data_IF_052792628044
#
_entry.id   IF_052792628044
#
_cell.length_a   1.000
_cell.length_b   1.000
_cell.length_c   1.000
_cell.angle_alpha   90.00
_cell.angle_beta   90.00
_cell.angle_gamma   90.00
#
_symmetry.space_group_name_H-M   'P 1'
#
loop_
_entity.id
_entity.type
_entity.pdbx_description
1 polymer ?
#
# COMPACT_ATOMS: atom_id res chain seq x y z
N UNK A 1 14.77 -47.90 -28.49
CA UNK A 1 14.49 -46.44 -28.14
C UNK A 1 13.66 -46.28 -26.81
N UNK A 2 14.47 -46.38 -25.59
CA UNK A 2 14.63 -46.29 -24.63
C UNK A 2 15.15 -45.29 -23.81
N UNK A 3 15.95 -44.44 -24.80
CA UNK A 3 16.97 -43.78 -24.50
C UNK A 3 16.62 -42.50 -24.50
N UNK A 4 15.66 -42.24 -25.51
CA UNK A 4 14.75 -40.79 -25.81
C UNK A 4 13.97 -40.16 -24.46
N UNK A 5 13.46 -40.97 -23.65
CA UNK A 5 12.14 -41.33 -22.39
C UNK A 5 12.50 -40.56 -21.67
N UNK A 6 13.73 -40.74 -21.16
CA UNK A 6 14.45 -40.52 -19.77
C UNK A 6 15.19 -39.00 -19.67
N UNK A 7 15.36 -38.13 -20.74
CA UNK A 7 15.29 -37.09 -21.01
C UNK A 7 14.83 -36.09 -21.29
N UNK A 8 13.57 -36.61 -21.37
CA UNK A 8 12.65 -35.42 -21.41
C UNK A 8 11.72 -35.64 -20.26
N UNK A 9 11.78 -36.54 -19.28
CA UNK A 9 11.11 -36.98 -18.22
C UNK A 9 12.53 -35.65 -17.03
N UNK A 10 13.56 -35.80 -16.97
CA UNK A 10 14.30 -35.04 -16.60
C UNK A 10 14.16 -33.73 -16.68
N UNK A 11 13.72 -33.31 -17.93
CA UNK A 11 14.15 -31.72 -17.92
C UNK A 11 12.80 -30.90 -17.66
N UNK A 12 11.54 -32.17 -17.95
CA UNK A 12 10.57 -32.13 -16.74
C UNK A 12 10.45 -31.43 -15.87
N UNK A 13 11.45 -32.23 -14.73
CA UNK A 13 11.21 -32.56 -13.39
C UNK A 13 12.08 -30.97 -13.11
N UNK A 14 13.22 -30.77 -13.71
CA UNK A 14 14.10 -29.91 -13.64
C UNK A 14 13.51 -28.60 -13.27
N UNK A 15 12.59 -27.98 -14.52
CA UNK A 15 11.17 -27.13 -14.98
C UNK A 15 10.48 -27.06 -14.03
N UNK A 16 9.97 -28.40 -13.32
CA UNK A 16 9.00 -28.25 -12.64
C UNK A 16 9.52 -27.87 -10.99
N UNK A 17 10.93 -28.08 -10.67
CA UNK A 17 11.67 -27.86 -9.79
C UNK A 17 11.72 -26.74 -9.47
N UNK A 18 12.67 -26.20 -10.69
CA UNK A 18 13.14 -23.94 -10.48
C UNK A 18 11.46 -23.75 -10.68
N UNK A 19 10.51 -23.57 -11.49
CA UNK A 19 9.11 -23.06 -11.27
C UNK A 19 8.48 -23.40 -9.93
N UNK A 20 8.43 -24.24 -8.97
CA UNK A 20 8.52 -24.19 -8.00
C UNK A 20 9.56 -23.54 -6.82
N UNK A 21 10.63 -23.58 -6.92
CA UNK A 21 11.53 -22.70 -6.22
C UNK A 21 11.41 -21.54 -6.40
N UNK A 22 11.36 -21.25 -7.50
CA UNK A 22 10.63 -19.47 -7.96
C UNK A 22 9.59 -18.97 -7.46
N UNK A 23 8.65 -20.03 -7.53
CA UNK A 23 6.86 -19.73 -6.56
C UNK A 23 7.60 -19.50 -5.37
N UNK A 24 8.04 -20.41 -4.09
CA UNK A 24 8.41 -19.96 -2.93
C UNK A 24 9.46 -18.64 -2.46
N UNK A 25 10.29 -18.46 -3.32
CA UNK A 25 11.28 -17.29 -3.13
C UNK A 25 10.11 -16.28 -3.45
N UNK A 26 8.94 -15.94 -4.56
CA UNK A 26 8.26 -15.11 -4.69
C UNK A 26 7.25 -14.92 -3.04
N UNK A 27 7.24 -15.97 -2.74
CA UNK A 27 5.98 -15.63 -1.47
C UNK A 27 6.71 -15.34 -0.28
N UNK A 28 8.07 -15.55 -0.40
CA UNK A 28 9.01 -14.93 0.95
C UNK A 28 9.18 -13.81 0.60
N UNK A 29 9.54 -13.51 -0.73
CA UNK A 29 9.59 -12.03 -0.90
C UNK A 29 8.36 -11.04 -0.79
N UNK A 30 7.18 -11.50 -1.04
CA UNK A 30 5.73 -10.67 -0.53
C UNK A 30 5.53 -10.38 0.69
N UNK A 31 5.47 -11.66 1.49
CA UNK A 31 5.17 -11.65 3.20
C UNK A 31 6.22 -10.81 3.56
N UNK A 32 7.52 -10.46 3.33
CA UNK A 32 8.59 -10.09 3.97
C UNK A 32 8.47 -8.37 3.47
N UNK A 33 7.79 -8.33 2.06
CA UNK A 33 7.58 -6.88 1.92
C UNK A 33 5.60 -6.69 2.59
N UNK A 34 5.04 -7.30 2.91
CA UNK A 34 3.81 -7.11 3.61
C UNK A 34 4.03 -7.18 5.29
N UNK A 35 5.06 -7.74 6.00
CA UNK A 35 5.50 -7.75 7.15
C UNK A 35 6.10 -6.06 7.15
N UNK A 36 6.93 -5.68 6.84
CA UNK A 36 7.63 -3.90 6.74
C UNK A 36 6.14 -3.16 6.77
N UNK A 37 5.63 -3.38 5.25
CA UNK A 37 4.49 -2.51 5.36
C UNK A 37 3.77 -2.54 6.32
N UNK A 38 3.35 -3.48 6.61
CA UNK A 38 2.16 -3.47 8.05
C UNK A 38 3.20 -2.37 9.19
N UNK A 39 4.09 -2.58 9.46
CA UNK A 39 4.89 -1.74 10.15
C UNK A 39 4.73 -0.16 10.00
N UNK A 40 4.47 0.18 8.48
CA UNK A 40 4.25 1.60 8.27
C UNK A 40 2.79 2.21 8.32
N UNK A 41 2.01 0.98 8.39
CA UNK A 41 0.40 2.02 8.65
C UNK A 41 0.08 2.41 9.50
N UNK A 42 0.92 2.65 10.62
CA UNK A 42 0.74 4.07 11.42
C UNK A 42 1.11 4.75 10.93
N UNK A 43 1.95 5.62 9.98
CA UNK A 43 2.33 6.25 9.48
C UNK A 43 1.68 7.09 8.34
N UNK A 44 0.80 5.74 7.74
CA UNK A 44 -0.41 6.05 6.97
C UNK A 44 -1.57 6.75 7.46
N UNK A 45 -1.67 5.83 8.35
CA UNK A 45 -3.10 6.74 9.29
C UNK A 45 -2.75 7.74 10.13
N UNK A 46 -1.74 8.31 10.63
CA UNK A 46 -1.56 9.39 10.96
C UNK A 46 -1.39 10.94 9.63
N UNK A 47 -0.76 10.32 8.05
CA UNK A 47 -0.69 10.77 7.15
C UNK A 47 -2.35 11.08 6.76
N UNK A 48 -3.20 9.97 6.82
CA UNK A 48 -4.81 10.32 6.60
C UNK A 48 -5.56 11.30 7.54
N UNK A 49 -5.14 10.83 8.97
CA UNK A 49 -5.68 12.09 9.75
C UNK A 49 -5.51 13.09 9.89
N UNK A 50 -3.89 13.65 9.63
CA UNK A 50 -3.50 15.04 9.05
C UNK A 50 -4.16 15.50 8.08
N UNK A 51 -4.13 14.95 6.75
CA UNK A 51 -4.90 15.07 5.53
C UNK A 51 -6.58 15.79 5.84
N UNK A 52 -7.48 15.08 6.74
CA UNK A 52 -8.43 15.18 7.02
C UNK A 52 -8.68 16.23 7.58
N UNK A 53 -7.80 16.73 8.74
CA UNK A 53 -7.60 17.83 9.39
C UNK A 53 -7.17 19.39 8.59
N UNK A 54 -6.21 18.86 8.08
CA UNK A 54 -5.96 20.40 6.34
C UNK A 54 -7.64 20.42 5.76
N UNK A 55 -8.32 19.54 5.16
CA UNK A 55 -9.10 19.21 4.61
C UNK A 55 -10.50 20.09 5.49
N UNK A 56 -10.47 19.76 6.63
CA UNK A 56 -11.84 20.06 7.52
C UNK A 56 -11.01 22.07 7.28
N UNK A 57 -10.01 22.11 7.51
CA UNK A 57 -9.69 23.79 7.59
C UNK A 57 -9.75 24.26 6.41
N UNK A 58 -9.81 23.79 4.98
CA UNK A 58 -9.74 24.46 4.11
C UNK A 58 -8.52 24.37 3.20
N UNK A 59 -7.79 23.87 3.64
CA UNK A 59 -6.33 23.71 3.09
C UNK A 59 -6.26 22.48 2.29
N UNK A 60 -6.75 22.43 1.02
CA UNK A 60 -6.34 21.40 0.11
C UNK A 60 -5.17 20.93 -0.17
N UNK A 61 -4.37 22.51 -0.40
CA UNK A 61 -3.39 22.56 -1.12
C UNK A 61 -1.85 21.99 -0.43
N UNK A 62 -1.92 22.18 0.67
CA UNK A 62 -0.97 21.99 1.63
C UNK A 62 -0.64 19.84 1.61
N UNK A 63 -2.00 19.32 1.89
CA UNK A 63 -1.21 17.64 1.78
C UNK A 63 -1.05 17.17 0.35
N UNK A 64 -1.81 17.72 -0.61
CA UNK A 64 -0.82 17.91 -1.83
C UNK A 64 0.53 18.31 -2.29
N UNK A 65 1.20 19.01 -1.43
CA UNK A 65 2.38 19.13 -1.65
C UNK A 65 3.54 18.04 -0.72
N UNK A 66 2.54 17.35 0.26
CA UNK A 66 3.83 16.76 1.04
C UNK A 66 3.50 15.71 0.41
N UNK A 67 2.19 15.25 -0.10
CA UNK A 67 1.91 14.06 -1.20
C UNK A 67 3.25 13.84 -2.37
N UNK A 68 3.00 14.83 -2.91
CA UNK A 68 4.31 15.01 -4.17
C UNK A 68 5.89 15.04 -3.11
N UNK A 69 6.17 15.48 -2.18
CA UNK A 69 7.24 14.96 -1.62
C UNK A 69 7.67 13.38 -1.10
N UNK A 70 6.65 13.44 -0.52
CA UNK A 70 6.50 11.88 -0.17
C UNK A 70 7.11 10.84 -1.33
N UNK A 71 6.33 11.08 -2.74
CA UNK A 71 6.17 10.37 -3.92
C UNK A 71 7.64 10.89 -4.34
N UNK A 72 8.25 11.69 -4.54
CA UNK A 72 9.67 11.97 -4.63
C UNK A 72 10.87 11.65 -3.78
N UNK A 73 10.55 11.74 -2.52
CA UNK A 73 11.62 11.03 -1.67
C UNK A 73 11.41 9.59 -1.74
N UNK A 74 10.37 8.86 -1.53
CA UNK A 74 9.67 7.28 -1.98
C UNK A 74 10.77 6.76 -3.05
N UNK A 75 10.43 7.35 -4.19
CA UNK A 75 10.91 7.43 -6.06
C UNK A 75 12.76 7.16 -5.56
N UNK A 76 13.61 8.35 -4.85
CA UNK A 76 14.81 8.32 -4.82
C UNK A 76 15.51 7.47 -3.68
N UNK A 77 14.52 7.25 -2.79
CA UNK A 77 14.84 6.19 -1.82
C UNK A 77 15.08 4.36 -2.27
N UNK A 78 13.90 4.11 -3.15
CA UNK A 78 13.64 3.26 -3.85
C UNK A 78 14.88 2.26 -4.88
N UNK A 79 15.24 3.48 -5.91
CA UNK A 79 16.42 4.19 -6.62
C UNK A 79 17.89 3.34 -5.83
N UNK A 80 17.62 3.96 -4.49
CA UNK A 80 19.01 4.05 -3.77
C UNK A 80 19.29 2.79 -3.36
N UNK A 81 18.14 2.42 -2.55
CA UNK A 81 17.88 0.94 -2.13
C UNK A 81 17.94 -0.52 -2.74
N UNK A 82 17.80 0.18 -3.65
CA UNK A 82 17.72 -1.25 -5.10
C UNK A 82 19.43 -1.12 -5.47
N UNK A 83 19.44 -0.07 -6.31
CA UNK A 83 20.90 0.05 -6.70
C UNK A 83 21.66 0.33 -6.13
N UNK A 84 21.82 0.89 -4.99
CA UNK A 84 23.29 1.06 -4.03
C UNK A 84 23.28 -0.07 -3.26
N UNK A 85 22.48 -0.42 -2.20
CA UNK A 85 22.78 -1.12 -1.32
C UNK A 85 22.11 -2.70 -1.64
N UNK A 86 21.31 -2.91 -3.09
CA UNK A 86 21.42 -4.29 -3.54
C UNK A 86 20.32 -5.14 -2.62
N UNK A 87 19.61 -4.30 -1.57
CA UNK A 87 18.32 -4.66 -0.68
C UNK A 87 17.25 -5.27 -1.32
N UNK A 88 16.96 -5.23 -2.63
CA UNK A 88 15.73 -6.27 -3.59
C UNK A 88 13.98 -5.56 -3.31
N UNK A 89 13.17 -6.21 -3.25
CA UNK A 89 12.28 -6.30 -2.41
C UNK A 89 12.06 -5.69 -0.79
N UNK A 90 12.59 -6.08 -0.17
CA UNK A 90 13.07 -5.54 1.61
C UNK A 90 12.92 -4.15 1.39
N UNK A 91 14.45 -3.42 0.26
CA UNK A 91 14.55 -2.18 -0.12
C UNK A 91 13.59 -1.33 -0.67
N UNK A 92 12.71 -1.84 -1.29
CA UNK A 92 11.59 -1.08 -1.52
C UNK A 92 10.49 -0.98 -0.43
N UNK A 93 9.82 -1.44 0.04
CA UNK A 93 9.59 -1.65 1.50
C UNK A 93 9.84 -0.28 2.41
N UNK A 94 11.04 -1.14 2.59
CA UNK A 94 11.59 0.08 3.73
C UNK A 94 11.58 1.83 3.33
N UNK A 95 11.76 1.76 1.81
CA UNK A 95 11.96 2.97 1.05
C UNK A 95 10.43 3.59 1.13
N UNK A 96 9.29 2.62 1.13
CA UNK A 96 7.71 3.42 1.15
C UNK A 96 7.93 3.56 2.55
N UNK A 97 8.01 2.73 3.40
CA UNK A 97 7.48 3.05 5.31
C UNK A 97 8.47 4.03 5.35
N UNK A 98 9.57 4.51 5.07
CA UNK A 98 10.39 5.70 5.89
C UNK A 98 9.74 6.78 4.95
N UNK A 99 9.60 7.17 3.45
CA UNK A 99 9.12 8.44 2.67
C UNK A 99 7.64 8.82 3.76
N UNK A 100 7.16 7.46 3.88
CA UNK A 100 5.71 7.68 4.09
C UNK A 100 5.80 8.23 6.14
N UNK A 101 6.63 7.88 6.91
CA UNK A 101 6.88 7.99 7.97
C UNK A 101 7.48 9.63 8.21
N UNK A 102 8.54 10.18 7.31
CA UNK A 102 9.42 11.07 7.23
C UNK A 102 7.94 12.43 7.05
N UNK A 103 7.36 11.92 5.93
CA UNK A 103 5.97 12.86 5.30
C UNK A 103 5.09 12.89 6.57
N UNK A 104 4.57 12.09 6.81
CA UNK A 104 3.39 11.94 8.17
C UNK A 104 4.50 12.83 9.55
N UNK A 105 5.60 12.76 9.56
CA UNK A 105 6.26 13.56 10.70
C UNK A 105 6.25 14.67 10.41
N UNK A 106 6.60 15.41 9.19
CA UNK A 106 6.62 16.37 8.56
C UNK A 106 5.35 17.35 7.81
N UNK A 107 4.09 16.49 8.13
CA UNK A 107 2.92 17.43 7.90
C UNK A 107 2.29 17.41 9.38
N UNK A 108 2.88 16.49 10.46
CA UNK A 108 2.33 16.83 11.47
C UNK A 108 3.10 18.44 12.32
N UNK A 109 4.37 17.98 12.02
CA UNK A 109 5.29 19.68 12.29
C UNK A 109 4.44 20.66 11.61
N UNK A 110 4.35 20.35 10.47
CA UNK A 110 4.10 21.60 9.75
C UNK A 110 2.07 22.38 10.51
N UNK A 111 1.41 21.15 10.40
CA UNK A 111 0.01 21.18 10.96
C UNK A 111 -0.15 21.88 12.35
N UNK A 112 0.87 21.71 13.31
CA UNK A 112 0.96 22.27 14.82
C UNK A 112 1.20 23.57 15.11
N UNK A 113 2.14 23.97 13.93
CA UNK A 113 2.99 24.98 13.52
C UNK A 113 2.20 26.28 12.92
N UNK A 114 1.15 25.72 11.95
CA UNK A 114 0.38 26.39 10.97
C UNK A 114 -1.19 26.76 11.54
N UNK A 115 -1.46 25.83 12.83
CA UNK A 115 -3.04 25.94 12.79
C UNK A 115 -3.12 26.12 14.58
N UNK A 116 -2.69 27.32 15.16
CA UNK A 116 -2.71 27.69 17.00
C UNK A 116 -4.18 26.54 17.57
N UNK A 117 -5.19 26.52 16.49
CA UNK A 117 -6.45 25.99 16.96
C UNK A 117 -6.07 24.27 17.69
N UNK A 118 -5.08 23.97 16.89
CA UNK A 118 -4.61 22.15 16.99
C UNK A 118 -4.04 22.21 18.23
N UNK A 119 -3.76 23.43 19.14
CA UNK A 119 -2.54 23.71 20.25
C UNK A 119 -3.64 22.79 21.67
N UNK A 120 -3.51 21.57 21.70
CA UNK A 120 -4.51 21.83 23.29
C UNK A 120 -3.83 22.23 24.05
N UNK A 121 -4.31 22.58 25.12
CA UNK A 121 -4.37 22.90 26.53
C UNK A 121 -4.26 21.94 27.38
N UNK A 122 -3.80 21.53 28.48
CA UNK A 122 -3.74 20.37 29.29
C UNK A 122 -5.39 20.40 29.91
N UNK A 123 -6.15 20.98 29.80
CA UNK A 123 -7.19 21.19 30.29
C UNK A 123 -8.12 20.55 29.05
N UNK A 124 -7.91 20.55 27.67
CA UNK A 124 -8.65 19.86 26.77
C UNK A 124 -8.06 18.97 26.18
N UNK A 125 -7.24 18.01 26.53
CA UNK A 125 -6.84 16.61 26.60
C UNK A 125 -7.76 15.24 27.56
N UNK A 126 -9.08 15.82 27.93
CA UNK A 126 -9.89 14.84 28.42
C UNK A 126 -10.25 14.13 27.14
N UNK A 127 -10.45 12.92 27.32
CA UNK A 127 -10.87 11.92 26.59
C UNK A 127 -12.69 12.35 26.75
N UNK A 128 -13.13 12.95 25.27
CA UNK A 128 -15.32 12.97 25.32
C UNK A 128 -15.38 11.35 24.44
N UNK A 129 -15.94 10.79 25.50
CA UNK A 129 -17.03 9.52 24.64
C UNK A 129 -17.74 9.66 24.00
N UNK A 130 -18.62 10.90 23.76
CA UNK A 130 -19.55 11.73 23.75
C UNK A 130 -18.95 11.42 22.25
N UNK A 131 -17.89 12.51 21.30
CA UNK A 131 -17.59 12.67 20.17
C UNK A 131 -16.49 11.73 19.88
N UNK A 132 -16.28 10.44 20.84
CA UNK A 132 -15.36 9.31 20.09
C UNK A 132 -16.88 8.56 19.74
N UNK A 133 -18.12 8.42 20.61
CA UNK A 133 -18.87 7.93 19.72
C UNK A 133 -19.57 7.98 18.53
N UNK A 134 -19.43 9.14 18.41
CA UNK A 134 -20.11 10.15 16.99
C UNK A 134 -18.99 9.81 15.68
N UNK A 135 -17.57 9.51 16.38
CA UNK A 135 -16.82 9.26 15.49
C UNK A 135 -16.58 8.10 14.67
N UNK A 136 -16.99 6.91 15.46
CA UNK A 136 -17.39 5.63 15.51
C UNK A 136 -18.79 5.62 14.75
N UNK A 137 -19.34 6.61 15.10
CA UNK A 137 -20.31 6.16 14.13
C UNK A 137 -20.53 6.09 12.66
N UNK A 138 -19.59 7.32 12.46
CA UNK A 138 -19.57 8.17 10.87
C UNK A 138 -18.12 7.38 10.01
N UNK A 139 -17.42 7.17 11.04
CA UNK A 139 -16.14 5.99 10.84
C UNK A 139 -16.64 4.63 10.13
N UNK A 140 -17.20 3.77 10.98
CA UNK A 140 -17.38 2.55 10.99
C UNK A 140 -18.46 2.14 9.21
N UNK A 141 -19.43 2.98 9.23
CA UNK A 141 -19.61 2.57 8.07
C UNK A 141 -18.86 3.19 6.50
N UNK A 142 -18.32 4.08 6.49
CA UNK A 142 -17.66 4.62 6.10
C UNK A 142 -16.23 3.47 5.37
N UNK A 143 -15.70 3.05 6.44
CA UNK A 143 -14.75 2.24 6.67
C UNK A 143 -15.83 0.85 5.93
N UNK A 144 -16.56 0.54 5.56
CA UNK A 144 -17.45 -0.72 5.72
C UNK A 144 -17.55 -0.25 4.13
N UNK A 145 -17.78 0.82 4.10
CA UNK A 145 -18.40 1.01 2.46
C UNK A 145 -16.77 1.19 1.45
N UNK A 146 -15.33 1.06 1.95
CA UNK A 146 -14.14 0.86 1.23
C UNK A 146 -14.14 -0.34 1.17
N UNK A 147 -13.92 -1.45 2.50
CA UNK A 147 -13.68 -2.55 2.46
C UNK A 147 -14.62 -3.75 1.87
N UNK A 148 -16.10 -3.97 1.87
CA UNK A 148 -16.94 -4.56 0.68
C UNK A 148 -16.80 -4.44 -0.82
N UNK A 149 -16.06 -3.68 -1.34
CA UNK A 149 -15.45 -3.69 -2.90
C UNK A 149 -14.06 -4.28 -2.86
N UNK A 150 -13.22 -4.16 -1.93
CA UNK A 150 -11.76 -4.64 -2.00
C UNK A 150 -12.14 -6.18 -1.83
N UNK A 151 -12.94 -6.35 -0.33
CA UNK A 151 -13.23 -7.95 -0.57
C UNK A 151 -13.92 -8.62 -2.02
N UNK A 152 -15.11 -8.06 -2.20
CA UNK A 152 -15.15 -8.33 -3.27
C UNK A 152 -14.40 -8.30 -5.07
N UNK A 153 -13.70 -7.72 -4.77
CA UNK A 153 -12.03 -7.51 -6.02
C UNK A 153 -11.10 -8.76 -5.47
N UNK A 154 -11.23 -8.84 -4.36
CA UNK A 154 -10.37 -10.35 -3.83
C UNK A 154 -10.62 -11.90 -4.29
N UNK A 155 -12.56 -11.52 -3.98
CA UNK A 155 -12.81 -12.79 -4.61
C UNK A 155 -13.08 -13.00 -6.23
N UNK A 156 -13.49 -11.67 -7.22
CA UNK A 156 -13.37 -12.10 -8.46
C UNK A 156 -11.61 -12.11 -8.81
N UNK A 157 -10.84 -11.60 -8.17
CA UNK A 157 -9.47 -12.14 -8.26
C UNK A 157 -9.06 -13.57 -8.44
N UNK A 158 -10.03 -14.24 -7.32
CA UNK A 158 -9.40 -15.32 -7.12
C UNK A 158 -10.36 -16.73 -8.22
N UNK A 159 -11.65 -16.17 -8.40
CA UNK A 159 -12.09 -16.95 -9.79
C UNK A 159 -11.60 -16.33 -11.05
N UNK A 160 -11.22 -15.39 -11.30
CA UNK A 160 -10.35 -15.26 -12.21
C UNK A 160 -8.81 -16.04 -12.23
N UNK A 161 -8.24 -16.50 -11.31
CA UNK A 161 -7.08 -17.16 -11.52
C UNK A 161 -7.25 -18.75 -11.72
N UNK A 162 -8.38 -19.39 -11.43
CA UNK A 162 -9.19 -20.52 -11.21
C UNK A 162 -9.47 -20.53 -13.00
N UNK A 163 -9.44 -19.47 -13.87
CA UNK A 163 -10.24 -19.73 -15.39
C UNK A 163 -8.38 -19.56 -16.45
N UNK A 164 -7.54 -19.35 -15.59
CA UNK A 164 -6.38 -19.64 -16.33
C UNK A 164 -5.89 -18.44 -16.62
N UNK A 165 -4.34 -18.56 -17.20
CA UNK A 165 -3.90 -17.36 -17.49
C UNK A 165 -4.21 -15.50 -18.38
N UNK A 166 -4.23 -16.70 -19.60
CA UNK A 166 -5.18 -15.74 -20.37
C UNK A 166 -6.24 -14.65 -19.83
N UNK A 167 -7.55 -15.38 -18.92
CA UNK A 167 -8.38 -14.65 -18.39
C UNK A 167 -7.88 -13.67 -17.29
N UNK A 168 -6.60 -14.00 -16.45
CA UNK A 168 -6.09 -13.21 -15.25
C UNK A 168 -5.37 -12.21 -16.64
N UNK A 169 -4.59 -11.80 -17.51
CA UNK A 169 -4.05 -10.97 -18.24
C UNK A 169 -5.48 -10.29 -18.86
N UNK A 170 -6.22 -10.55 -19.47
CA UNK A 170 -7.16 -9.82 -20.17
C UNK A 170 -8.45 -8.74 -18.94
N UNK A 171 -8.02 -9.48 -18.04
CA UNK A 171 -9.33 -8.76 -16.71
C UNK A 171 -7.98 -7.83 -16.10
N UNK A 172 -6.86 -7.89 -16.04
CA UNK A 172 -5.41 -6.91 -15.38
C UNK A 172 -5.33 -6.04 -16.90
N UNK A 173 -5.95 -6.33 -17.89
CA UNK A 173 -5.82 -5.28 -18.89
C UNK A 173 -7.15 -4.41 -18.80
N UNK A 174 -8.58 -4.78 -18.22
CA UNK A 174 -9.50 -4.14 -18.37
C UNK A 174 -9.41 -3.35 -17.00
N UNK A 175 -9.07 -4.07 -15.81
CA UNK A 175 -8.87 -3.31 -14.75
C UNK A 175 -7.69 -1.74 -15.12
N UNK A 176 -6.97 -2.00 -15.65
CA UNK A 176 -5.84 -0.99 -15.62
C UNK A 176 -6.99 0.06 -16.79
N UNK A 177 -7.43 -0.09 -17.78
CA UNK A 177 -8.42 0.93 -18.63
C UNK A 177 -9.53 1.45 -17.52
N UNK A 178 -9.99 0.81 -16.75
CA UNK A 178 -10.77 1.01 -15.86
C UNK A 178 -10.32 2.33 -14.99
N UNK A 179 -9.06 2.45 -14.44
CA UNK A 179 -8.49 2.63 -13.27
C UNK A 179 -7.82 4.68 -14.42
N UNK A 180 -7.22 4.25 -15.91
CA UNK A 180 -7.56 5.59 -16.41
C UNK A 180 -8.53 6.24 -16.59
N UNK A 181 -9.74 5.65 -16.73
CA UNK A 181 -10.70 6.24 -17.01
C UNK A 181 -11.38 7.16 -15.59
N UNK A 182 -11.17 6.88 -14.59
CA UNK A 182 -11.33 6.83 -12.87
C UNK A 182 -10.72 8.30 -12.56
N UNK A 183 -9.40 8.23 -13.03
CA UNK A 183 -8.50 9.49 -12.99
C UNK A 183 -8.58 10.31 -13.72
N UNK A 184 -9.76 10.35 -15.11
CA UNK A 184 -10.46 11.28 -15.41
C UNK A 184 -11.45 12.13 -14.76
N UNK A 185 -11.84 11.77 -13.86
CA UNK A 185 -13.17 11.98 -13.72
C UNK A 185 -13.26 12.89 -11.90
#
# INVERSE_FOLDING_TARGET
DLCGADGNRSGAVYAASESHSYAENILEDSALYLRIYVLGLPFVFFYNVATGIFSALGDSKTPFWFLLFSTVLNILLDLFCILVLDWGVAGAAIATVFSQGVSAVLCYIYMMKRFEILRTTPAERKFDSALARTLMYIGVPMGLQFSIPAIGSIMLQSANNALGTACVAAFTAAMRIKMFFICLL
#
